data_IF_128711091382
#
_entry.id   IF_128711091382
#
_cell.length_a   1.000
_cell.length_b   1.000
_cell.length_c   1.000
_cell.angle_alpha   90.00
_cell.angle_beta   90.00
_cell.angle_gamma   90.00
#
_symmetry.space_group_name_H-M   'P 1'
#
loop_
_entity.id
_entity.type
_entity.pdbx_description
1 polymer ?
#
# COMPACT_ATOMS: atom_id res chain seq x y z
N UNK A 1 -20.15 15.90 10.83
CA UNK A 1 -19.64 16.17 12.29
C UNK A 1 -19.99 14.43 13.04
N UNK A 2 -18.36 13.78 13.13
CA UNK A 2 -18.38 12.49 13.75
C UNK A 2 -18.95 12.09 15.30
N UNK A 3 -20.28 11.75 15.14
CA UNK A 3 -20.36 10.89 16.29
C UNK A 3 -19.90 9.87 17.32
N UNK A 4 -18.68 9.88 17.64
CA UNK A 4 -18.09 8.39 18.29
C UNK A 4 -17.94 8.54 19.75
N UNK A 5 -18.74 8.34 20.72
CA UNK A 5 -18.27 8.97 22.32
C UNK A 5 -18.39 7.18 22.74
N UNK A 6 -17.00 6.96 22.50
CA UNK A 6 -16.34 5.76 23.09
C UNK A 6 -14.31 5.79 23.03
N UNK A 7 -14.01 5.74 24.46
CA UNK A 7 -12.61 6.00 24.51
C UNK A 7 -11.85 4.97 24.27
N UNK A 8 -12.26 3.87 23.54
CA UNK A 8 -11.43 2.92 22.74
C UNK A 8 -11.19 3.54 21.27
N UNK A 9 -12.52 3.66 20.58
CA UNK A 9 -11.99 4.36 19.07
C UNK A 9 -11.26 5.89 19.28
N UNK A 10 -11.38 6.24 20.26
CA UNK A 10 -10.59 7.55 20.35
C UNK A 10 -8.89 7.11 20.31
N UNK A 11 -8.39 5.86 20.64
CA UNK A 11 -7.39 5.53 20.80
C UNK A 11 -6.91 4.86 19.50
N UNK A 12 -7.39 4.17 18.54
CA UNK A 12 -7.58 3.95 17.25
C UNK A 12 -7.50 5.14 16.49
N UNK A 13 -8.32 6.30 16.30
CA UNK A 13 -8.40 7.47 16.21
C UNK A 13 -7.23 8.50 16.14
N UNK A 14 -6.29 8.09 17.33
CA UNK A 14 -5.14 8.81 17.71
C UNK A 14 -3.80 8.37 16.38
N UNK A 15 -3.90 7.23 16.66
CA UNK A 15 -2.91 6.32 16.13
C UNK A 15 -3.24 6.21 14.63
N UNK A 16 -4.14 6.32 13.87
CA UNK A 16 -4.29 6.63 12.65
C UNK A 16 -4.25 7.93 12.04
N UNK A 17 -4.50 8.76 12.85
CA UNK A 17 -3.97 10.27 12.87
C UNK A 17 -2.52 10.68 13.02
N UNK A 18 -1.68 10.03 13.48
CA UNK A 18 -0.38 10.20 13.82
C UNK A 18 0.04 9.14 11.78
N UNK A 19 -0.72 8.18 11.75
CA UNK A 19 -0.06 7.79 10.39
C UNK A 19 -0.18 8.61 9.60
N UNK A 20 -1.46 9.65 9.26
CA UNK A 20 -2.03 10.07 8.09
C UNK A 20 -0.74 11.37 8.30
N UNK A 21 -0.14 11.97 9.27
CA UNK A 21 0.77 12.79 9.20
C UNK A 21 2.36 12.40 8.64
N UNK A 22 2.52 10.89 8.71
CA UNK A 22 3.61 9.92 8.71
C UNK A 22 3.85 9.47 6.66
N UNK A 23 2.91 9.13 6.61
CA UNK A 23 2.96 8.77 4.98
C UNK A 23 3.01 9.55 4.19
N UNK A 24 2.33 10.64 3.91
CA UNK A 24 3.17 11.77 2.74
C UNK A 24 4.17 11.57 3.03
N UNK A 25 4.76 11.93 3.95
CA UNK A 25 6.20 12.27 4.19
C UNK A 25 7.04 11.00 3.48
N UNK A 26 6.65 9.97 3.70
CA UNK A 26 7.15 8.52 2.85
C UNK A 26 6.75 8.70 1.62
N UNK A 27 5.74 9.14 1.06
CA UNK A 27 5.83 9.11 0.08
C UNK A 27 6.71 10.28 -1.22
N UNK A 28 6.80 11.30 -0.30
CA UNK A 28 7.74 12.52 -0.64
C UNK A 28 9.05 12.24 -1.39
N UNK A 29 9.38 10.50 -0.95
CA UNK A 29 10.81 10.46 -1.47
C UNK A 29 10.78 9.05 -1.58
N UNK A 30 9.65 8.24 -1.86
CA UNK A 30 9.72 7.00 -2.84
C UNK A 30 10.24 7.03 -4.40
N UNK A 31 10.22 7.92 -4.76
CA UNK A 31 10.63 8.41 -6.21
C UNK A 31 12.46 8.11 -6.14
N UNK A 32 12.28 9.05 -5.16
CA UNK A 32 14.61 9.23 -5.14
C UNK A 32 15.02 7.39 -4.73
N UNK A 33 14.28 7.51 -3.60
CA UNK A 33 14.38 5.42 -2.67
C UNK A 33 14.58 4.67 -4.33
N UNK A 34 13.58 4.77 -4.94
CA UNK A 34 13.04 3.81 -6.06
C UNK A 34 14.57 3.94 -7.14
N UNK A 35 15.18 5.05 -7.38
CA UNK A 35 16.28 5.02 -7.95
C UNK A 35 17.22 5.17 -7.71
N UNK A 36 17.70 4.92 -5.79
CA UNK A 36 18.70 4.56 -5.15
C UNK A 36 18.86 3.44 -4.86
N UNK A 37 17.81 2.68 -4.74
CA UNK A 37 17.96 1.36 -5.13
C UNK A 37 18.92 0.40 -5.42
N UNK A 38 19.23 0.72 -6.74
CA UNK A 38 19.88 0.03 -7.48
C UNK A 38 21.33 0.03 -7.18
N UNK A 39 21.72 1.11 -6.47
CA UNK A 39 23.18 1.34 -6.42
C UNK A 39 23.06 0.94 -4.98
N UNK A 40 22.10 1.18 -3.73
CA UNK A 40 21.93 1.15 -2.31
C UNK A 40 21.29 -0.09 -1.84
N UNK A 41 22.24 -1.10 -1.21
CA UNK A 41 21.06 -2.25 -0.67
C UNK A 41 20.76 -2.24 0.40
N UNK A 42 21.08 -0.61 1.60
CA UNK A 42 20.36 -0.23 2.58
C UNK A 42 18.69 0.41 2.03
N UNK A 43 18.86 0.93 1.01
CA UNK A 43 17.88 1.95 0.59
C UNK A 43 16.68 0.75 -0.21
N UNK A 44 17.40 -0.39 -0.68
CA UNK A 44 16.20 -1.74 -1.55
C UNK A 44 15.86 -1.96 0.14
N UNK A 45 16.77 -2.66 0.69
CA UNK A 45 15.81 -3.02 1.78
C UNK A 45 14.73 -2.44 2.80
N UNK A 46 15.40 -0.88 3.05
CA UNK A 46 13.88 0.02 3.40
C UNK A 46 12.77 0.32 2.81
N UNK A 47 13.07 -0.01 1.03
CA UNK A 47 11.58 -0.27 0.42
C UNK A 47 10.74 -1.30 0.93
N UNK A 48 11.63 -2.54 0.82
CA UNK A 48 10.92 -3.74 1.10
C UNK A 48 10.15 -3.83 2.46
N UNK A 49 11.22 -3.40 3.55
CA UNK A 49 10.60 -3.33 4.77
C UNK A 49 9.10 -2.63 4.77
N UNK A 50 8.97 -1.13 3.83
CA UNK A 50 7.87 -0.35 3.54
C UNK A 50 7.06 -1.19 3.26
N UNK A 51 7.09 -2.00 2.07
CA UNK A 51 6.13 -2.80 1.67
C UNK A 51 5.64 -3.62 2.27
N UNK A 52 6.23 -4.00 3.41
CA UNK A 52 5.84 -5.16 4.02
C UNK A 52 5.13 -5.02 5.17
N UNK A 53 5.71 -3.54 5.66
CA UNK A 53 4.71 -2.54 6.75
C UNK A 53 2.90 -2.02 6.48
N UNK A 54 3.04 -2.06 4.90
CA UNK A 54 1.92 -1.51 3.94
C UNK A 54 0.90 -2.63 3.72
N UNK A 55 1.12 -3.98 3.70
CA UNK A 55 0.60 -5.07 3.87
C UNK A 55 -0.03 -5.19 5.03
N UNK A 56 0.83 -5.08 6.12
CA UNK A 56 0.47 -5.62 7.45
C UNK A 56 -1.12 -4.27 7.88
N UNK A 57 -0.74 -2.80 7.08
CA UNK A 57 -1.34 -1.64 7.57
C UNK A 57 -3.06 -1.73 6.97
N UNK A 58 -3.05 -2.61 5.67
CA UNK A 58 -4.07 -2.52 5.10
C UNK A 58 -4.41 -4.01 5.66
N UNK A 59 -4.15 -5.27 6.24
CA UNK A 59 -4.71 -6.30 6.54
C UNK A 59 -5.63 -5.68 8.16
N UNK A 60 -5.23 -4.74 8.65
CA UNK A 60 -5.64 -4.12 9.92
C UNK A 60 -7.07 -3.50 10.00
N UNK A 61 -6.73 -2.37 8.72
CA UNK A 61 -7.74 -1.82 8.38
C UNK A 61 -9.35 -2.89 7.53
N UNK A 62 -8.74 -3.70 7.27
CA UNK A 62 -9.98 -4.47 6.54
C UNK A 62 -10.59 -5.23 7.80
N UNK A 63 -9.57 -5.77 8.88
CA UNK A 63 -10.22 -6.19 10.00
C UNK A 63 -11.00 -5.26 10.95
N UNK A 64 -10.80 -3.67 10.62
CA UNK A 64 -11.43 -2.87 11.53
C UNK A 64 -12.85 -2.56 10.98
N UNK A 65 -12.98 -2.34 9.18
CA UNK A 65 -14.08 -2.29 8.31
C UNK A 65 -14.73 -3.39 8.76
N UNK A 66 -14.17 -4.79 8.54
CA UNK A 66 -15.19 -5.57 9.32
C UNK A 66 -16.14 -5.55 10.47
N UNK A 67 -15.43 -5.17 11.28
CA UNK A 67 -15.69 -5.43 12.48
C UNK A 67 -16.57 -4.03 13.05
N UNK A 68 -16.46 -2.87 12.07
CA UNK A 68 -17.84 -1.79 11.99
C UNK A 68 -18.85 -2.45 11.27
N UNK A 69 -18.53 -2.85 10.62
CA UNK A 69 -20.03 -3.47 9.97
C UNK A 69 -20.92 -4.62 10.86
N UNK A 70 -19.79 -5.27 11.69
CA UNK A 70 -20.39 -6.51 12.62
C UNK A 70 -21.36 -5.66 13.62
N UNK A 71 -20.71 -4.43 13.61
CA UNK A 71 -21.35 -3.61 15.39
C UNK A 71 -22.64 -3.05 14.35
N UNK A 72 -22.51 -2.63 13.29
CA UNK A 72 -23.68 -1.43 12.72
C UNK A 72 -24.76 -2.88 12.55
N UNK A 73 -24.46 -3.95 12.50
CA UNK A 73 -25.52 -5.05 11.89
C UNK A 73 -26.19 -5.54 13.45
N UNK A 74 -25.36 -5.65 14.22
CA UNK A 74 -26.04 -6.15 15.73
C UNK A 74 -26.56 -5.35 16.32
N UNK A 75 -26.33 -4.17 15.77
CA UNK A 75 -27.05 -2.88 16.14
C UNK A 75 -28.88 -2.83 15.87
N UNK A 76 -28.86 -3.10 14.71
CA UNK A 76 -30.15 -3.39 13.68
C UNK A 76 -30.79 -4.08 14.48
N UNK A 77 -30.45 -5.31 14.21
CA UNK A 77 -31.14 -6.86 15.02
C UNK A 77 -31.55 -6.68 15.91
N UNK A 78 -30.58 -5.88 17.10
CA UNK A 78 -31.31 -5.71 18.38
C UNK A 78 -32.33 -4.43 18.71
N UNK A 79 -32.56 -3.34 17.88
CA UNK A 79 -33.93 -3.10 17.27
C UNK A 79 -34.64 -3.54 17.25
N UNK A 80 -34.75 -4.40 16.01
CA UNK A 80 -36.40 -5.52 15.42
C UNK A 80 -36.72 -6.44 16.75
N UNK A 81 -35.73 -6.89 17.58
CA UNK A 81 -36.75 -7.22 18.72
C UNK A 81 -36.86 -6.44 20.01
N UNK A 82 -37.71 -5.65 20.01
CA UNK A 82 -38.23 -5.01 21.41
C UNK A 82 -39.16 -5.89 22.03
N UNK A 83 -38.86 -7.58 22.64
CA UNK A 83 -39.71 -7.89 23.69
C UNK A 83 -39.61 -7.01 24.78
N UNK A 84 -40.49 -7.01 25.75
CA UNK A 84 -41.38 -6.20 26.12
C UNK A 84 -40.73 -6.48 27.66
N UNK A 85 -39.20 -7.25 27.93
CA UNK A 85 -39.23 -7.33 29.39
C UNK A 85 -37.90 -6.62 29.52
N UNK A 86 -37.38 -6.03 28.39
CA UNK A 86 -36.00 -5.30 28.49
C UNK A 86 -36.50 -3.93 28.95
N UNK A 87 -37.92 -4.00 29.87
CA UNK A 87 -37.83 -2.49 31.10
C UNK A 87 -37.36 -2.74 32.45
N UNK A 88 -36.20 -4.23 32.43
CA UNK A 88 -36.20 -4.69 34.01
C UNK A 88 -34.81 -4.44 34.67
N UNK A 89 -34.29 -3.88 33.33
CA UNK A 89 -32.82 -3.67 33.50
C UNK A 89 -32.71 -2.05 33.61
N UNK A 90 -31.87 -1.74 34.60
CA UNK A 90 -31.62 -0.22 34.96
C UNK A 90 -30.55 0.40 33.92
N UNK A 91 -31.05 1.21 33.75
CA UNK A 91 -30.83 2.61 32.76
C UNK A 91 -29.14 3.40 33.08
N UNK A 92 -28.66 2.67 34.16
CA UNK A 92 -27.44 3.01 34.50
C UNK A 92 -26.01 1.88 33.62
N UNK A 93 -26.66 1.14 33.06
CA UNK A 93 -25.83 -0.27 32.60
C UNK A 93 -26.21 0.27 30.91
N UNK A 94 -27.20 0.35 30.87
CA UNK A 94 -27.01 0.83 29.43
C UNK A 94 -26.63 1.56 28.54
N UNK A 95 -25.71 2.61 29.08
CA UNK A 95 -25.17 3.49 28.57
C UNK A 95 -23.18 3.36 28.69
N UNK A 96 -22.95 2.30 29.26
CA UNK A 96 -21.68 1.76 28.74
C UNK A 96 -22.46 0.87 27.69
N UNK A 97 -21.58 0.83 26.38
CA UNK A 97 -21.42 0.42 25.35
C UNK A 97 -20.36 -0.59 25.15
N UNK A 98 -20.76 -1.55 27.04
CA UNK A 98 -20.14 -2.68 27.30
C UNK A 98 -20.58 -4.06 26.84
N UNK A 99 -20.40 -4.17 25.44
CA UNK A 99 -20.79 -5.35 24.44
C UNK A 99 -19.11 -5.92 24.81
N UNK A 100 -19.34 -7.20 25.22
CA UNK A 100 -18.37 -8.34 25.18
C UNK A 100 -17.31 -8.53 24.43
N UNK A 101 -17.83 -8.41 23.16
CA UNK A 101 -17.01 -8.17 21.63
C UNK A 101 -16.21 -7.37 21.43
N UNK A 102 -16.97 -6.13 21.87
CA UNK A 102 -16.08 -4.78 21.66
C UNK A 102 -15.05 -4.67 22.24
N UNK A 103 -14.55 -5.54 23.42
CA UNK A 103 -13.62 -5.84 24.22
C UNK A 103 -12.57 -6.73 24.12
N UNK A 104 -12.90 -7.38 23.21
CA UNK A 104 -12.34 -8.74 23.34
C UNK A 104 -11.58 -8.16 21.40
N UNK A 105 -12.18 -7.19 20.72
CA UNK A 105 -11.55 -7.14 19.44
C UNK A 105 -10.60 -6.27 19.97
N UNK A 106 -10.73 -4.91 20.78
CA UNK A 106 -9.71 -3.75 21.12
C UNK A 106 -8.07 -4.76 21.90
N UNK A 107 -8.57 -6.02 21.97
CA UNK A 107 -7.39 -6.45 23.20
C UNK A 107 -6.27 -7.28 22.13
N UNK A 108 -6.90 -7.68 20.76
CA UNK A 108 -6.35 -8.19 19.66
C UNK A 108 -5.68 -6.88 18.59
N UNK A 109 -6.14 -6.02 18.34
CA UNK A 109 -6.19 -5.06 17.17
C UNK A 109 -4.93 -3.94 18.16
N UNK A 110 -4.99 -3.98 19.05
CA UNK A 110 -4.21 -2.74 20.29
C UNK A 110 -2.71 -3.17 19.78
N UNK A 111 -2.51 -4.46 20.09
CA UNK A 111 -0.82 -4.90 19.67
C UNK A 111 -0.77 -4.77 18.25
N UNK A 112 -1.32 -4.92 17.50
CA UNK A 112 -0.79 -5.14 15.82
C UNK A 112 -0.93 -3.71 15.95
N UNK A 113 -1.67 -2.45 16.44
CA UNK A 113 -1.46 -1.15 16.01
C UNK A 113 -0.12 -1.05 16.52
N UNK A 114 0.09 -0.80 17.94
CA UNK A 114 1.48 -0.86 18.38
C UNK A 114 2.22 -1.18 17.32
N UNK A 115 2.13 -2.36 16.97
CA UNK A 115 3.62 -3.21 16.16
C UNK A 115 4.21 -2.48 14.60
N UNK A 116 2.82 -1.78 14.16
CA UNK A 116 2.78 -1.28 12.91
C UNK A 116 3.52 0.32 13.37
N UNK A 117 2.47 0.76 14.31
CA UNK A 117 3.30 2.24 14.80
C UNK A 117 4.95 2.51 15.12
N UNK A 118 5.23 1.07 15.36
CA UNK A 118 7.03 1.20 16.23
C UNK A 118 7.41 1.04 14.82
N UNK A 119 7.19 -0.01 13.70
CA UNK A 119 7.80 -0.29 12.88
C UNK A 119 7.93 0.79 12.35
N UNK A 120 7.01 1.49 11.35
CA UNK A 120 6.82 2.74 10.69
C UNK A 120 7.62 3.80 11.43
N UNK A 121 7.84 4.08 12.16
CA UNK A 121 8.74 5.01 13.27
C UNK A 121 10.42 4.85 13.19
N UNK A 122 10.42 3.62 12.83
CA UNK A 122 11.76 3.03 12.44
C UNK A 122 12.19 3.16 10.93
N UNK A 123 11.55 2.95 10.52
CA UNK A 123 11.31 3.53 8.98
C UNK A 123 11.39 4.39 9.22
N UNK A 124 10.68 5.67 9.76
CA UNK A 124 11.33 7.27 9.50
C UNK A 124 12.66 7.14 9.84
N UNK A 125 12.91 7.04 10.86
CA UNK A 125 14.71 7.07 11.34
C UNK A 125 15.28 6.64 10.83
N UNK A 126 15.26 5.50 9.98
CA UNK A 126 16.27 4.69 9.38
C UNK A 126 16.61 5.53 7.80
N UNK A 127 15.05 6.07 7.16
CA UNK A 127 14.78 6.85 6.09
C UNK A 127 16.24 8.33 6.68
N UNK A 128 16.14 9.06 7.20
CA UNK A 128 17.05 10.08 7.58
C UNK A 128 18.63 9.77 7.54
N UNK A 129 18.79 8.20 8.73
CA UNK A 129 19.91 7.72 8.10
C UNK A 129 20.90 7.43 6.64
N UNK A 130 19.61 7.08 5.66
CA UNK A 130 20.15 6.54 4.36
C UNK A 130 20.35 8.28 3.41
N UNK A 131 20.15 8.93 4.04
CA UNK A 131 19.97 10.63 3.27
C UNK A 131 18.96 10.85 2.42
N UNK A 132 17.22 9.44 2.53
CA UNK A 132 16.36 10.52 1.70
C UNK A 132 15.40 11.35 2.40
N UNK A 133 15.80 12.58 1.90
CA UNK A 133 15.56 13.77 2.13
C UNK A 133 14.39 14.23 0.95
N UNK A 134 13.34 15.13 1.72
CA UNK A 134 12.49 15.81 0.87
C UNK A 134 12.57 16.54 -0.27
N UNK A 135 12.96 16.25 -1.54
CA UNK A 135 13.44 17.16 -2.99
C UNK A 135 13.05 18.19 -2.79
N UNK A 136 11.98 18.63 -2.24
CA UNK A 136 11.63 20.38 -2.46
C UNK A 136 12.86 21.57 -1.92
N UNK A 137 13.93 20.90 -1.53
CA UNK A 137 14.78 22.01 -1.03
C UNK A 137 15.96 21.79 -1.71
N UNK A 138 16.03 21.19 -3.30
CA UNK A 138 17.24 20.83 -3.89
C UNK A 138 16.79 20.84 -5.63
N UNK A 139 16.83 22.07 -6.19
CA UNK A 139 17.26 22.11 -7.70
C UNK A 139 18.51 22.80 -8.32
N UNK A 140 19.25 21.72 -9.45
CA UNK A 140 19.08 20.66 -9.59
C UNK A 140 20.41 20.63 -10.00
N UNK A 141 20.66 18.74 -9.78
CA UNK A 141 22.53 18.37 -10.78
C UNK A 141 22.69 17.05 -10.19
N UNK A 142 21.36 15.74 -11.08
CA UNK A 142 22.56 15.33 -11.88
C UNK A 142 21.73 14.92 -13.10
N UNK A 143 22.21 15.16 -14.10
CA UNK A 143 21.58 14.38 -15.23
C UNK A 143 22.08 12.62 -15.03
N UNK A 144 21.18 11.96 -14.46
CA UNK A 144 20.99 10.89 -14.36
C UNK A 144 20.48 10.00 -15.31
N UNK A 145 21.72 9.89 -16.18
CA UNK A 145 21.80 8.72 -17.05
C UNK A 145 20.18 7.31 -16.87
N UNK A 146 19.36 8.33 -17.68
CA UNK A 146 17.90 7.28 -17.73
C UNK A 146 18.59 6.28 -18.55
N UNK A 147 18.67 4.75 -17.48
CA UNK A 147 18.69 3.79 -18.24
C UNK A 147 18.47 3.34 -19.28
N UNK A 148 18.57 3.39 -20.24
CA UNK A 148 18.44 3.40 -21.80
C UNK A 148 17.53 1.94 -21.40
N UNK A 149 15.59 2.69 -21.53
CA UNK A 149 14.49 1.38 -21.61
C UNK A 149 15.26 -0.02 -22.93
N UNK A 150 15.46 -0.72 -22.21
CA UNK A 150 15.76 -1.91 -22.92
C UNK A 150 14.38 -1.33 -24.36
N UNK A 151 14.72 -1.87 -25.47
CA UNK A 151 13.60 -1.26 -26.43
C UNK A 151 13.00 -2.83 -26.25
N UNK A 152 11.43 -2.80 -26.31
CA UNK A 152 10.33 -3.54 -25.92
C UNK A 152 10.53 -3.87 -27.27
N UNK A 153 10.12 -5.62 -27.44
CA UNK A 153 10.05 -6.03 -28.92
C UNK A 153 8.32 -6.28 -28.92
N UNK A 154 8.03 -4.89 -29.55
CA UNK A 154 7.16 -4.35 -30.37
C UNK A 154 7.10 -4.68 -31.60
N UNK A 155 6.39 -5.33 -32.33
CA UNK A 155 6.70 -5.15 -33.90
C UNK A 155 5.05 -4.63 -34.03
N UNK A 156 5.40 -3.16 -34.55
CA UNK A 156 4.33 -2.86 -35.04
C UNK A 156 3.94 -2.96 -36.26
N UNK A 157 2.97 -4.22 -36.57
CA UNK A 157 2.37 -4.57 -38.20
C UNK A 157 2.75 -3.80 -39.09
N UNK A 158 2.30 -2.55 -38.68
CA UNK A 158 1.36 -1.69 -39.84
C UNK A 158 3.01 -0.85 -40.53
N UNK A 159 4.21 -0.40 -39.82
CA UNK A 159 4.78 0.27 -40.33
C UNK A 159 5.92 0.36 -41.78
N UNK A 160 5.53 0.94 -42.68
CA UNK A 160 6.19 0.64 -44.24
C UNK A 160 7.89 0.68 -44.01
N UNK A 161 8.27 0.46 -43.70
CA UNK A 161 9.82 0.87 -44.18
C UNK A 161 10.69 1.32 -45.43
N UNK A 162 10.34 2.45 -45.16
CA UNK A 162 10.82 3.00 -46.37
C UNK A 162 12.49 3.09 -46.87
N UNK A 163 13.08 2.77 -47.87
CA UNK A 163 14.54 2.17 -47.93
C UNK A 163 15.47 1.37 -48.07
N UNK A 164 14.27 -0.11 -47.17
CA UNK A 164 14.84 -0.87 -46.87
C UNK A 164 13.98 -2.34 -48.02
N UNK A 165 13.32 -2.18 -48.97
CA UNK A 165 12.78 -2.63 -50.06
C UNK A 165 14.05 -3.76 -50.86
N UNK A 166 15.03 -3.42 -51.29
CA UNK A 166 16.22 -4.10 -51.95
C UNK A 166 16.42 -5.38 -50.42
N UNK A 167 16.96 -5.05 -49.42
CA UNK A 167 17.40 -5.74 -48.30
C UNK A 167 16.12 -7.05 -48.04
N UNK A 168 15.09 -6.42 -47.54
CA UNK A 168 14.07 -7.02 -47.61
C UNK A 168 13.79 -8.20 -48.78
N UNK A 169 13.67 -7.78 -50.00
CA UNK A 169 13.27 -9.00 -51.22
C UNK A 169 15.00 -9.88 -51.31
N UNK A 170 16.09 -9.32 -51.35
CA UNK A 170 17.39 -10.17 -50.87
C UNK A 170 17.41 -11.02 -49.77
N UNK A 171 16.86 -11.00 -49.00
CA UNK A 171 16.73 -11.78 -47.43
C UNK A 171 15.21 -12.41 -47.95
N UNK A 172 14.27 -12.19 -48.75
CA UNK A 172 13.14 -13.34 -49.02
C UNK A 172 13.45 -14.49 -50.15
N UNK A 173 14.63 -13.97 -51.08
CA UNK A 173 15.20 -15.02 -51.58
C UNK A 173 16.53 -16.07 -50.75
N UNK A 174 16.93 -15.33 -49.94
CA UNK A 174 17.63 -16.08 -48.98
C UNK A 174 17.28 -17.06 -48.59
N UNK A 175 16.18 -17.17 -48.21
CA UNK A 175 15.26 -17.87 -47.70
C UNK A 175 14.74 -18.77 -48.08
N UNK A 176 14.24 -18.71 -49.61
CA UNK A 176 14.25 -19.37 -50.47
C UNK A 176 14.93 -20.34 -50.91
N UNK A 177 15.93 -19.79 -50.46
CA UNK A 177 17.59 -20.53 -51.15
C UNK A 177 17.34 -21.77 -50.34
N UNK A 178 17.82 -23.20 -50.97
CA UNK A 178 18.35 -24.38 -50.74
C UNK A 178 17.55 -24.95 -49.71
N UNK A 179 16.11 -25.48 -50.20
CA UNK A 179 15.71 -27.09 -50.10
C UNK A 179 16.38 -28.26 -50.53
N UNK A 180 17.54 -28.02 -51.44
CA UNK A 180 18.60 -29.11 -52.22
C UNK A 180 19.64 -29.10 -51.52
N UNK A 181 20.05 -30.07 -50.60
CA UNK A 181 20.67 -30.95 -50.83
C UNK A 181 20.99 -31.52 -49.49
N UNK A 182 20.46 -32.21 -49.28
CA UNK A 182 20.65 -33.34 -48.02
C UNK A 182 21.41 -34.74 -48.59
N UNK A 183 22.84 -34.88 -48.55
CA UNK A 183 23.38 -36.12 -48.74
C UNK A 183 23.01 -36.67 -47.63
#
# INVERSE_FOLDING_TARGET
VCHWRGCSFCVFGAVVGQWQSVLPDIQAVLTDAEEKQIKNEGVKKWLDDLQDLAYDVDDILDEFAYEELRLKLQKTQSQASTSKVRKLIPTCCTNSNFTPTSFLFKNSMIPKVKDITARLNNLTTRRSSLGLSDILSQVPTSKGKQPRLQPTSVVDGSVEYVGRLEEKTEMIELLKGDNFNGV
#
